data_IF_097761756521
#
_entry.id   IF_097761756521
#
_cell.length_a   1.000
_cell.length_b   1.000
_cell.length_c   1.000
_cell.angle_alpha   90.00
_cell.angle_beta   90.00
_cell.angle_gamma   90.00
#
_symmetry.space_group_name_H-M   'P 1'
#
loop_
_entity.id
_entity.type
_entity.pdbx_description
1 polymer ?
#
# COMPACT_ATOMS: atom_id res chain seq x y z
N UNK A 1 -1.56 7.59 27.47
CA UNK A 1 -0.10 7.61 26.46
C UNK A 1 -0.79 7.89 25.19
N UNK A 2 0.10 8.88 24.49
CA UNK A 2 -0.93 8.75 22.94
C UNK A 2 -0.37 7.60 21.69
N UNK A 3 -1.67 7.61 21.36
CA UNK A 3 -1.59 6.47 20.47
C UNK A 3 -0.72 7.03 19.11
N UNK A 4 0.01 6.28 18.48
CA UNK A 4 0.88 7.17 17.38
C UNK A 4 -0.68 6.97 16.33
N UNK A 5 -1.09 8.12 15.56
CA UNK A 5 -2.18 7.93 14.72
C UNK A 5 -1.56 8.28 13.79
N UNK A 6 -1.73 7.57 12.97
CA UNK A 6 -2.09 8.06 10.52
C UNK A 6 -1.30 9.34 10.36
N UNK A 7 -0.90 9.45 9.08
CA UNK A 7 -0.52 10.75 8.50
C UNK A 7 -1.85 11.79 8.99
N UNK A 8 -3.03 11.10 9.00
CA UNK A 8 -4.44 11.50 8.32
C UNK A 8 -4.45 12.26 9.95
N UNK A 9 -4.26 12.11 11.16
CA UNK A 9 -4.34 12.81 12.34
C UNK A 9 -3.27 13.39 13.03
N UNK A 10 -2.29 13.28 12.65
CA UNK A 10 -0.98 14.03 13.33
C UNK A 10 0.20 14.47 11.96
N UNK A 11 -0.01 15.78 11.61
CA UNK A 11 1.47 16.57 10.94
C UNK A 11 2.86 15.63 11.82
N UNK A 12 2.60 15.29 13.08
CA UNK A 12 4.23 14.73 13.78
C UNK A 12 4.52 13.56 13.63
N UNK A 13 3.52 12.46 13.16
CA UNK A 13 3.28 11.01 13.27
C UNK A 13 4.94 10.51 12.82
N UNK A 14 5.53 10.77 11.97
CA UNK A 14 6.49 10.37 11.69
C UNK A 14 7.58 10.29 12.66
N UNK A 15 7.73 12.11 13.02
CA UNK A 15 8.62 12.21 14.35
C UNK A 15 8.21 11.54 15.11
N UNK A 16 7.36 11.64 15.43
CA UNK A 16 6.56 10.50 17.39
C UNK A 16 6.72 9.28 17.06
N UNK A 17 6.84 8.58 15.77
CA UNK A 17 7.63 7.11 15.29
C UNK A 17 8.99 6.74 15.23
N UNK A 18 9.29 7.92 15.19
CA UNK A 18 11.03 7.29 14.94
C UNK A 18 11.67 8.12 16.76
N UNK A 19 11.11 8.94 17.13
CA UNK A 19 11.46 8.97 18.59
C UNK A 19 11.00 7.88 19.70
N UNK A 20 9.49 7.47 19.39
CA UNK A 20 9.00 6.39 20.23
C UNK A 20 10.14 4.90 19.54
N UNK A 21 10.74 4.38 18.63
CA UNK A 21 11.42 4.10 18.26
C UNK A 21 13.25 4.18 18.63
N UNK A 22 13.35 5.09 19.08
CA UNK A 22 14.50 5.46 19.76
C UNK A 22 15.55 5.95 18.55
N UNK A 23 15.10 6.80 17.45
CA UNK A 23 15.71 7.82 16.49
C UNK A 23 16.57 8.99 17.59
N UNK A 24 17.72 9.14 17.62
CA UNK A 24 18.11 10.79 18.64
C UNK A 24 17.61 11.66 17.69
N UNK A 25 17.09 12.70 18.66
CA UNK A 25 16.42 13.77 18.82
C UNK A 25 16.87 14.91 17.68
N UNK A 26 18.69 14.65 17.66
CA UNK A 26 19.03 15.77 16.49
C UNK A 26 18.69 15.20 14.97
N UNK A 27 18.22 13.79 14.76
CA UNK A 27 18.30 13.51 13.26
C UNK A 27 17.06 14.35 13.08
N UNK A 28 16.60 14.45 11.37
CA UNK A 28 15.80 15.32 10.85
C UNK A 28 14.47 14.06 10.87
N UNK A 29 13.19 14.43 10.63
CA UNK A 29 12.22 13.62 10.17
C UNK A 29 11.10 14.22 8.57
N UNK A 30 11.18 13.78 8.11
CA UNK A 30 10.17 14.21 6.51
C UNK A 30 8.90 13.44 6.89
N UNK A 31 7.34 14.05 6.79
CA UNK A 31 6.49 13.57 6.86
C UNK A 31 6.16 14.02 5.10
N UNK A 32 5.55 12.80 4.23
CA UNK A 32 4.95 13.03 3.21
C UNK A 32 4.05 12.10 3.02
N UNK A 33 3.06 12.60 1.68
CA UNK A 33 1.66 12.06 1.86
C UNK A 33 2.11 11.98 -0.20
N UNK A 34 1.74 10.76 -0.27
CA UNK A 34 1.67 10.66 -1.79
C UNK A 34 0.49 8.91 -1.85
N UNK A 35 -0.63 9.13 -0.86
CA UNK A 35 -1.46 8.38 -1.29
C UNK A 35 -1.00 7.00 -0.88
N UNK A 36 -1.40 6.05 -1.59
CA UNK A 36 -0.93 4.18 -1.36
C UNK A 36 0.81 4.79 -1.94
N UNK A 37 1.06 5.81 -2.69
CA UNK A 37 2.47 5.67 -2.75
C UNK A 37 3.62 5.93 -2.15
N UNK A 38 2.84 7.10 -0.87
CA UNK A 38 3.85 7.18 0.17
C UNK A 38 5.24 6.62 0.89
N UNK A 39 4.79 5.57 1.11
CA UNK A 39 5.80 4.78 1.64
C UNK A 39 7.23 4.38 0.28
N UNK A 40 6.91 4.17 -0.75
CA UNK A 40 7.72 4.03 -2.38
C UNK A 40 8.32 5.48 -2.00
N UNK A 41 7.44 6.46 -2.11
CA UNK A 41 7.96 7.64 -2.17
C UNK A 41 9.23 8.25 -0.95
N UNK A 42 8.74 7.88 0.02
CA UNK A 42 9.49 8.01 1.31
C UNK A 42 10.98 7.20 0.96
N UNK A 43 11.12 5.93 0.06
CA UNK A 43 12.33 5.46 0.31
C UNK A 43 13.23 5.68 -1.22
N UNK A 44 12.31 6.31 -2.32
CA UNK A 44 12.79 7.29 -2.76
C UNK A 44 13.87 8.51 -2.54
N UNK A 45 12.84 9.43 -1.26
CA UNK A 45 13.87 10.38 -0.91
C UNK A 45 14.73 10.29 0.14
N UNK A 46 14.99 9.23 0.48
CA UNK A 46 15.96 8.53 1.45
C UNK A 46 16.70 8.44 0.25
N UNK A 47 17.00 7.57 -0.76
CA UNK A 47 18.06 7.06 -1.90
C UNK A 47 18.26 8.46 -2.19
N UNK A 48 17.77 9.51 -2.60
CA UNK A 48 17.89 10.68 -3.26
C UNK A 48 19.08 11.32 -2.16
N UNK A 49 18.55 11.72 -0.99
CA UNK A 49 19.26 12.09 0.30
C UNK A 49 20.97 11.74 0.22
N UNK A 50 20.63 9.94 0.24
CA UNK A 50 21.64 9.38 0.22
C UNK A 50 22.62 9.58 -0.81
N UNK A 51 22.39 9.65 -2.05
CA UNK A 51 23.63 9.94 -3.53
C UNK A 51 23.86 11.24 -3.45
N UNK A 52 23.19 12.26 -3.00
CA UNK A 52 23.45 13.85 -2.63
C UNK A 52 23.83 13.81 -1.80
N UNK A 53 24.61 12.82 -0.77
CA UNK A 53 25.51 13.26 0.44
C UNK A 53 25.13 13.78 1.65
N UNK A 54 23.81 13.64 1.72
CA UNK A 54 22.30 14.48 2.60
C UNK A 54 22.49 13.66 3.89
N UNK A 55 22.67 12.44 3.31
CA UNK A 55 22.26 11.26 4.44
C UNK A 55 23.46 10.01 4.29
N UNK A 56 23.51 9.26 5.11
CA UNK A 56 24.56 8.19 4.31
C UNK A 56 23.29 6.73 5.01
N UNK A 57 22.87 6.68 5.99
CA UNK A 57 21.53 5.74 6.57
C UNK A 57 20.32 6.71 6.70
N UNK A 58 19.21 6.17 6.28
CA UNK A 58 18.31 6.67 6.53
C UNK A 58 16.77 5.68 6.49
N UNK A 59 16.16 5.96 7.85
CA UNK A 59 15.30 4.83 7.89
C UNK A 59 13.78 5.39 7.04
N UNK A 60 13.09 4.30 6.12
CA UNK A 60 12.26 4.78 4.88
C UNK A 60 11.38 4.28 5.61
N UNK A 61 9.67 4.11 4.93
CA UNK A 61 8.95 3.49 4.60
C UNK A 61 7.40 4.55 5.23
N UNK A 62 6.39 3.80 6.17
CA UNK A 62 5.13 4.56 6.04
C UNK A 62 3.93 3.65 6.95
N UNK A 63 3.34 4.43 7.55
CA UNK A 63 2.26 3.67 8.66
C UNK A 63 1.10 4.16 8.30
N UNK A 64 -0.45 3.63 8.56
CA UNK A 64 -1.51 4.11 8.82
C UNK A 64 -2.26 3.35 9.32
N UNK A 65 -3.42 3.92 9.88
CA UNK A 65 -4.28 3.55 10.85
C UNK A 65 -5.89 4.17 10.31
N UNK A 66 -6.50 3.44 9.59
CA UNK A 66 -7.50 3.56 8.96
C UNK A 66 -8.63 3.58 9.77
N UNK A 67 -8.44 2.92 10.89
CA UNK A 67 -9.38 2.40 11.52
C UNK A 67 -9.94 3.85 12.57
N UNK A 68 -8.80 4.46 12.78
CA UNK A 68 -9.38 5.85 13.75
C UNK A 68 -9.01 6.93 12.60
N UNK A 69 -9.32 6.72 11.40
CA UNK A 69 -9.59 8.10 11.24
C UNK A 69 -11.18 9.38 11.57
N UNK A 70 -11.03 10.18 11.77
CA UNK A 70 -12.62 10.68 12.61
C UNK A 70 -13.11 11.33 11.49
N UNK A 71 -14.36 11.48 12.04
CA UNK A 71 -15.18 12.23 11.12
C UNK A 71 -14.76 13.68 11.49
N UNK A 72 -15.37 14.60 10.35
CA UNK A 72 -14.78 15.97 10.65
C UNK A 72 -16.46 16.40 10.52
N UNK A 73 -16.08 17.93 10.63
CA UNK A 73 -17.52 18.84 10.85
C UNK A 73 -16.68 20.15 9.56
N UNK A 74 -16.79 20.60 8.34
CA UNK A 74 -16.72 21.77 7.82
C UNK A 74 -17.12 23.31 8.38
N UNK A 75 -16.32 24.06 7.96
CA UNK A 75 -16.25 25.09 8.69
C UNK A 75 -16.73 25.95 10.64
N UNK A 76 -17.06 24.82 11.20
CA UNK A 76 -17.12 24.84 12.36
C UNK A 76 -15.98 26.07 13.24
N UNK A 77 -14.94 26.11 12.94
CA UNK A 77 -13.87 26.47 13.13
C UNK A 77 -13.91 28.14 13.33
N UNK A 78 -14.77 28.65 11.88
CA UNK A 78 -15.58 30.12 12.32
C UNK A 78 -16.61 30.39 12.46
N UNK A 79 -17.14 29.47 13.40
CA UNK A 79 -18.47 29.53 14.33
C UNK A 79 -19.70 28.17 13.35
N UNK A 80 -20.53 28.74 13.93
CA UNK A 80 -21.79 27.34 13.19
C UNK A 80 -22.90 28.44 13.87
N UNK A 81 -23.83 28.71 12.45
CA UNK A 81 -24.95 29.53 12.67
C UNK A 81 -26.09 28.82 14.14
N UNK A 82 -26.77 29.43 14.59
CA UNK A 82 -27.53 28.61 15.87
C UNK A 82 -28.76 28.01 14.81
N UNK A 83 -29.28 28.29 13.36
CA UNK A 83 -30.19 27.52 12.96
C UNK A 83 -29.66 26.19 11.96
N UNK A 84 -28.26 26.37 11.83
CA UNK A 84 -27.43 25.26 10.99
C UNK A 84 -27.41 23.83 11.51
N UNK A 85 -27.90 22.89 10.97
CA UNK A 85 -27.45 21.66 11.27
C UNK A 85 -25.78 21.44 11.00
N UNK A 86 -25.06 21.27 12.26
CA UNK A 86 -23.98 19.82 11.87
C UNK A 86 -24.03 18.75 11.26
N UNK A 87 -23.50 18.59 10.34
CA UNK A 87 -23.24 17.84 9.14
C UNK A 87 -21.78 16.79 9.52
N UNK A 88 -21.61 16.00 10.41
CA UNK A 88 -20.52 15.27 10.19
C UNK A 88 -20.32 14.52 9.01
N UNK A 89 -18.73 14.73 8.16
CA UNK A 89 -18.21 13.99 7.11
C UNK A 89 -17.56 12.86 7.25
N UNK A 90 -17.31 11.61 6.72
CA UNK A 90 -16.73 10.67 7.28
C UNK A 90 -15.41 10.95 6.52
N UNK A 91 -14.28 11.25 6.89
CA UNK A 91 -13.16 11.72 6.45
C UNK A 91 -12.64 10.13 5.47
N UNK A 92 -12.58 9.21 6.04
CA UNK A 92 -12.22 8.04 5.04
C UNK A 92 -13.10 8.00 3.60
N UNK A 93 -14.21 8.20 3.91
CA UNK A 93 -15.21 7.97 2.89
C UNK A 93 -14.67 9.30 1.83
N UNK A 94 -14.86 10.41 2.16
CA UNK A 94 -14.88 11.42 1.60
C UNK A 94 -13.74 11.89 0.86
N UNK A 95 -12.07 11.31 1.72
CA UNK A 95 -10.92 11.82 0.89
C UNK A 95 -10.70 10.76 -0.45
N UNK A 96 -11.75 9.42 -0.55
CA UNK A 96 -11.33 8.61 -1.98
C UNK A 96 -12.50 9.24 -2.90
N UNK A 97 -12.81 10.40 -2.60
CA UNK A 97 -13.49 11.16 -3.95
C UNK A 97 -12.96 11.86 -4.45
N UNK A 98 -12.08 11.79 -5.66
CA UNK A 98 -11.48 12.66 -6.28
C UNK A 98 -12.64 13.99 -6.97
N UNK A 99 -11.98 14.84 -6.52
CA UNK A 99 -12.96 16.65 -6.98
C UNK A 99 -12.44 16.86 -8.16
N UNK A 100 -11.21 16.48 -8.75
CA UNK A 100 -11.10 17.36 -10.28
C UNK A 100 -12.34 16.07 -11.44
N UNK A 101 -12.09 14.96 -11.30
CA UNK A 101 -12.88 14.12 -12.17
C UNK A 101 -14.33 13.67 -11.58
N UNK A 102 -14.65 14.44 -10.44
CA UNK A 102 -15.58 13.68 -9.65
C UNK A 102 -16.68 12.55 -9.78
N UNK A 103 -15.25 11.57 -9.25
CA UNK A 103 -15.56 10.15 -9.37
C UNK A 103 -14.91 9.89 -7.81
N UNK A 104 -15.57 8.86 -7.21
CA UNK A 104 -14.78 8.20 -6.13
C UNK A 104 -14.20 6.96 -6.60
N UNK A 105 -13.02 6.89 -6.22
CA UNK A 105 -11.73 6.19 -6.39
C UNK A 105 -11.70 4.50 -7.03
N UNK A 106 -13.23 3.97 -6.51
CA UNK A 106 -13.57 2.81 -6.21
C UNK A 106 -14.29 3.02 -7.89
N UNK A 107 -14.92 3.26 -8.22
CA UNK A 107 -15.54 3.97 -9.65
C UNK A 107 -14.13 3.48 -10.92
N UNK A 108 -13.20 4.20 -10.55
CA UNK A 108 -11.86 4.09 -11.94
C UNK A 108 -11.62 2.86 -12.31
N UNK A 109 -11.59 1.72 -11.35
CA UNK A 109 -11.98 0.01 -11.78
C UNK A 109 -12.60 0.11 -12.40
N UNK A 110 -13.52 0.30 -12.04
CA UNK A 110 -14.89 -0.22 -12.97
C UNK A 110 -14.65 0.64 -14.81
N UNK A 111 -14.71 1.34 -14.54
CA UNK A 111 -14.38 2.25 -15.61
C UNK A 111 -13.19 1.67 -16.63
N UNK A 112 -11.98 1.02 -15.99
CA UNK A 112 -10.84 0.58 -16.47
C UNK A 112 -11.27 -0.96 -16.44
N UNK A 113 -12.02 -1.72 -16.35
CA UNK A 113 -12.60 -2.87 -16.71
C UNK A 113 -13.26 -3.04 -17.76
N UNK A 114 -14.17 -2.09 -18.04
CA UNK A 114 -15.05 -1.47 -19.14
C UNK A 114 -14.17 -1.35 -20.42
N UNK A 115 -13.29 -0.66 -20.39
CA UNK A 115 -12.53 0.06 -21.29
C UNK A 115 -11.69 -1.33 -21.49
N UNK A 116 -11.26 -2.60 -20.89
CA UNK A 116 -10.20 -3.50 -21.34
C UNK A 116 -11.09 -4.75 -21.45
N UNK A 117 -12.67 -4.46 -21.59
CA UNK A 117 -13.36 -5.90 -21.79
C UNK A 117 -12.86 -6.83 -20.78
N UNK A 118 -12.45 -6.53 -19.45
CA UNK A 118 -12.53 -7.29 -18.49
C UNK A 118 -13.83 -8.19 -17.71
N UNK A 119 -13.64 -9.12 -17.58
CA UNK A 119 -14.83 -9.64 -17.08
C UNK A 119 -14.95 -9.26 -15.74
N UNK A 120 -16.32 -9.83 -15.08
CA UNK A 120 -16.02 -9.86 -13.59
C UNK A 120 -15.84 -11.57 -12.89
N UNK A 121 -15.57 -12.46 -13.86
CA UNK A 121 -15.18 -13.82 -13.68
C UNK A 121 -14.15 -13.67 -13.44
N UNK A 122 -13.17 -12.69 -14.17
CA UNK A 122 -11.61 -12.89 -14.40
C UNK A 122 -11.23 -12.00 -13.30
N UNK A 123 -11.74 -11.13 -12.94
CA UNK A 123 -11.82 -10.20 -11.26
C UNK A 123 -11.80 -10.95 -10.37
N UNK A 124 -12.33 -12.08 -10.16
CA UNK A 124 -12.87 -12.72 -9.28
C UNK A 124 -11.90 -13.99 -9.02
N UNK A 125 -11.33 -14.21 -10.14
CA UNK A 125 -10.52 -15.31 -10.61
C UNK A 125 -8.94 -14.72 -9.26
N UNK A 126 -8.49 -13.77 -10.08
CA UNK A 126 -7.71 -12.81 -9.34
C UNK A 126 -7.57 -12.99 -8.10
N UNK A 127 -8.89 -12.70 -7.37
CA UNK A 127 -9.11 -12.43 -5.91
C UNK A 127 -8.13 -13.93 -5.64
N UNK A 128 -9.53 -14.58 -5.72
CA UNK A 128 -9.05 -15.89 -5.36
C UNK A 128 -7.76 -16.19 -5.51
N UNK A 129 -7.03 -16.10 -6.17
CA UNK A 129 -5.84 -16.47 -6.26
C UNK A 129 -5.00 -15.79 -5.60
N UNK A 130 -4.99 -14.45 -5.40
CA UNK A 130 -4.17 -13.39 -4.13
C UNK A 130 -4.35 -14.03 -2.74
N UNK A 131 -6.03 -14.72 -2.57
CA UNK A 131 -5.80 -15.54 -1.21
C UNK A 131 -5.68 -16.90 -1.14
N UNK A 132 -5.79 -17.52 -2.35
CA UNK A 132 -5.17 -18.94 -1.98
C UNK A 132 -3.30 -18.90 -2.02
N UNK A 133 -2.71 -17.89 -2.79
CA UNK A 133 -1.50 -17.45 -2.56
C UNK A 133 -0.82 -17.41 -1.50
N UNK A 134 -1.67 -16.69 -0.59
CA UNK A 134 -1.30 -15.95 0.80
C UNK A 134 -1.34 -17.08 1.97
N UNK A 135 -2.38 -18.06 1.64
CA UNK A 135 -2.75 -19.23 2.45
C UNK A 135 -1.49 -20.21 2.10
N UNK A 136 -1.41 -20.44 0.86
CA UNK A 136 -0.16 -21.48 0.81
C UNK A 136 1.11 -20.55 1.49
N UNK A 137 1.63 -19.58 1.61
CA UNK A 137 2.86 -18.56 1.99
C UNK A 137 2.80 -18.61 3.67
N UNK A 138 1.69 -17.94 4.19
CA UNK A 138 1.06 -18.02 5.71
C UNK A 138 1.74 -20.03 5.80
N UNK A 139 0.86 -20.75 5.56
CA UNK A 139 1.29 -22.44 6.02
C UNK A 139 2.63 -22.42 5.94
N UNK A 140 3.42 -22.37 4.78
CA UNK A 140 5.08 -22.04 4.64
C UNK A 140 5.71 -21.80 5.73
N UNK A 141 5.73 -20.49 6.51
CA UNK A 141 5.69 -19.73 7.78
C UNK A 141 6.82 -18.36 7.03
N UNK A 142 6.15 -18.24 5.55
CA UNK A 142 7.09 -16.91 4.92
C UNK A 142 6.83 -15.54 5.35
N UNK A 143 5.85 -15.01 6.07
CA UNK A 143 5.52 -13.68 6.57
C UNK A 143 5.89 -13.41 8.13
N UNK A 144 6.91 -14.76 8.95
CA UNK A 144 7.28 -15.08 9.95
C UNK A 144 8.48 -13.93 10.40
N UNK A 145 9.86 -13.91 8.61
CA UNK A 145 11.05 -12.82 9.11
C UNK A 145 10.33 -11.44 9.12
N UNK A 146 9.35 -11.55 8.32
CA UNK A 146 8.95 -9.69 7.98
C UNK A 146 7.77 -8.97 9.42
N UNK A 147 7.07 -10.34 9.52
CA UNK A 147 5.77 -9.85 10.60
C UNK A 147 6.76 -9.63 12.55
N UNK A 148 6.62 -8.17 12.57
CA UNK A 148 6.94 -7.78 14.05
C UNK A 148 5.45 -8.18 14.91
N UNK A 149 5.73 -8.78 15.92
CA UNK A 149 4.57 -8.85 16.98
C UNK A 149 4.53 -7.27 17.39
N UNK A 150 3.09 -7.03 17.35
CA UNK A 150 2.21 -5.75 18.11
C UNK A 150 1.21 -6.16 19.19
N UNK A 151 1.40 -5.65 20.30
CA UNK A 151 0.47 -5.58 21.64
C UNK A 151 -0.65 -4.86 21.07
N UNK A 152 -2.27 -5.24 21.35
CA UNK A 152 -3.26 -4.82 20.78
C UNK A 152 -4.13 -5.01 21.87
N UNK A 153 -5.08 -3.85 22.24
CA UNK A 153 -6.31 -4.15 23.06
C UNK A 153 -7.45 -4.38 22.25
N UNK A 154 -7.75 -5.85 22.94
CA UNK A 154 -9.16 -6.11 22.45
C UNK A 154 -10.30 -6.48 23.39
N UNK A 155 -10.69 -5.48 23.83
CA UNK A 155 -11.86 -5.56 24.90
C UNK A 155 -11.23 -5.40 25.96
N UNK A 156 -10.13 -4.34 26.64
CA UNK A 156 -9.74 -4.75 27.78
C UNK A 156 -8.64 -5.63 28.14
N UNK A 157 -8.32 -6.52 27.17
CA UNK A 157 -7.68 -7.89 27.43
C UNK A 157 -6.22 -6.97 25.89
N UNK A 158 -5.25 -7.32 27.22
CA UNK A 158 -3.60 -7.25 26.12
C UNK A 158 -3.37 -8.82 25.20
N UNK A 159 -3.66 -8.28 23.68
CA UNK A 159 -3.39 -9.79 22.79
C UNK A 159 -2.12 -9.08 22.03
N UNK A 160 -1.53 -10.50 21.39
CA UNK A 160 0.08 -10.38 21.15
C UNK A 160 -0.65 -10.70 19.36
N UNK A 161 -0.68 -9.56 18.17
CA UNK A 161 -1.05 -9.53 17.11
C UNK A 161 0.22 -10.12 16.35
N UNK A 162 0.43 -11.31 15.58
CA UNK A 162 1.19 -11.69 15.11
C UNK A 162 1.08 -12.27 13.52
N UNK A 163 -0.03 -11.81 13.01
CA UNK A 163 -0.70 -12.32 11.80
C UNK A 163 -1.26 -11.75 11.36
N UNK A 164 -1.49 -11.21 10.05
CA UNK A 164 -2.07 -10.63 9.48
C UNK A 164 -3.74 -10.83 9.40
N UNK A 165 -4.78 -10.54 10.34
CA UNK A 165 -6.22 -10.62 10.12
C UNK A 165 -7.39 -10.83 9.32
N UNK A 166 -6.62 -9.91 7.97
CA UNK A 166 -7.54 -9.65 6.59
C UNK A 166 -7.46 -10.59 5.62
N UNK A 167 -7.03 -11.54 5.71
CA UNK A 167 -7.27 -12.96 5.12
C UNK A 167 -8.14 -13.98 5.21
N UNK A 168 -9.10 -14.20 4.01
CA UNK A 168 -9.90 -15.07 3.44
C UNK A 168 -9.65 -16.12 3.57
N UNK A 169 -9.20 -17.19 3.68
CA UNK A 169 -8.23 -18.34 3.85
C UNK A 169 -9.06 -19.91 2.92
N UNK A 170 -10.16 -19.12 3.33
CA UNK A 170 -11.82 -20.44 2.83
C UNK A 170 -12.74 -19.74 1.91
N UNK A 171 -12.38 -18.74 1.18
CA UNK A 171 -12.88 -17.55 -0.16
C UNK A 171 -13.00 -19.04 -1.00
N UNK A 172 -14.06 -19.08 -1.83
CA UNK A 172 -14.40 -19.48 -2.96
C UNK A 172 -14.86 -18.73 -4.16
N UNK A 173 -14.70 -19.53 -5.61
CA UNK A 173 -15.41 -18.69 -7.18
C UNK A 173 -17.07 -18.15 -6.28
N UNK A 174 -17.64 -19.67 -5.62
CA UNK A 174 -19.04 -19.58 -5.74
C UNK A 174 -19.12 -18.26 -4.56
N UNK A 175 -18.16 -18.01 -3.24
CA UNK A 175 -19.00 -17.25 -2.59
C UNK A 175 -18.48 -15.79 -3.26
N UNK A 176 -17.15 -15.38 -4.04
CA UNK A 176 -16.80 -14.82 -4.58
C UNK A 176 -18.35 -14.29 -5.72
N UNK A 177 -18.84 -14.96 -6.11
CA UNK A 177 -19.60 -14.69 -7.35
C UNK A 177 -20.93 -14.36 -7.06
N UNK A 178 -21.26 -14.72 -5.93
CA UNK A 178 -22.72 -13.89 -4.98
C UNK A 178 -22.38 -12.63 -4.31
N UNK A 179 -21.10 -12.23 -4.40
CA UNK A 179 -21.20 -10.55 -3.86
C UNK A 179 -21.28 -9.62 -4.71
N UNK A 180 -22.52 -8.61 -3.90
CA UNK A 180 -22.74 -7.69 -4.71
C UNK A 180 -22.16 -6.70 -5.19
N UNK A 181 -21.77 -6.09 -6.53
CA UNK A 181 -21.22 -5.17 -7.14
C UNK A 181 -20.94 -3.86 -6.22
N UNK A 182 -19.86 -3.31 -5.66
CA UNK A 182 -19.99 -1.74 -5.31
C UNK A 182 -20.92 -0.53 -5.73
N UNK A 183 -21.05 -1.01 -7.52
CA UNK A 183 -21.38 0.05 -8.10
C UNK A 183 -22.05 -0.49 -9.00
N UNK A 184 -23.45 -0.08 -9.47
CA UNK A 184 -24.39 -0.74 -10.16
C UNK A 184 -23.80 -0.98 -12.01
N UNK A 185 -23.52 -2.17 -12.22
CA UNK A 185 -23.07 -2.30 -13.50
C UNK A 185 -21.42 -2.26 -13.52
N UNK A 186 -20.76 -2.51 -12.03
CA UNK A 186 -19.64 -2.74 -11.85
C UNK A 186 -18.87 -4.21 -12.10
N UNK A 187 -17.68 -4.46 -11.83
CA UNK A 187 -17.36 -5.24 -12.12
C UNK A 187 -16.12 -5.66 -9.78
N UNK A 188 -15.92 -4.62 -9.66
CA UNK A 188 -15.78 -4.53 -8.18
C UNK A 188 -16.62 -4.61 -7.09
N UNK A 189 -15.99 -5.59 -6.12
CA UNK A 189 -16.81 -5.97 -4.90
C UNK A 189 -15.91 -6.10 -3.59
N UNK A 190 -16.88 -6.49 -2.38
CA UNK A 190 -16.04 -6.27 -1.23
C UNK A 190 -14.99 -7.58 -1.19
N UNK A 191 -15.16 -8.69 -2.28
CA UNK A 191 -14.50 -9.85 -2.35
C UNK A 191 -12.78 -9.70 -3.31
N UNK A 192 -13.14 -8.70 -4.09
CA UNK A 192 -12.00 -8.26 -5.04
C UNK A 192 -11.53 -7.43 -5.59
N UNK A 193 -11.93 -6.39 -4.15
CA UNK A 193 -11.42 -5.03 -3.87
C UNK A 193 -10.04 -5.26 -2.75
N UNK A 194 -9.02 -4.67 -1.81
CA UNK A 194 -8.90 -4.50 -0.67
C UNK A 194 -9.32 -3.89 0.53
N UNK A 195 -9.08 -4.28 1.44
CA UNK A 195 -9.62 -3.76 2.58
C UNK A 195 -9.82 -2.16 3.05
N UNK A 196 -9.98 -1.88 4.48
CA UNK A 196 -9.37 -0.62 4.91
C UNK A 196 -8.55 -1.05 6.36
N UNK A 197 -7.42 -1.07 6.00
CA UNK A 197 -6.31 -1.89 6.63
C UNK A 197 -5.51 -1.26 8.01
N UNK A 198 -4.75 -1.17 9.11
CA UNK A 198 -4.11 -0.62 10.12
C UNK A 198 -2.59 -1.07 9.85
N UNK A 199 -1.56 -0.43 9.92
CA UNK A 199 -0.39 -1.22 9.50
C UNK A 199 0.74 0.24 9.58
N UNK A 200 2.27 -0.95 9.71
CA UNK A 200 3.33 0.24 9.15
C UNK A 200 4.62 -0.75 8.95
N UNK A 201 5.13 -0.48 7.92
CA UNK A 201 6.41 -0.81 7.04
C UNK A 201 7.39 -0.24 7.59
N UNK A 202 9.18 -0.51 7.48
CA UNK A 202 9.62 0.12 7.41
C UNK A 202 11.48 -0.27 7.10
N UNK A 203 12.15 0.32 5.97
CA UNK A 203 13.31 -0.59 6.04
C UNK A 203 14.52 0.85 5.74
N UNK A 204 15.66 0.35 6.29
CA UNK A 204 16.60 0.90 6.36
C UNK A 204 17.41 0.89 4.76
N UNK A 205 17.71 2.13 4.47
CA UNK A 205 18.43 2.20 3.27
C UNK A 205 19.89 2.98 3.77
N UNK A 206 21.11 2.56 2.98
CA UNK A 206 22.53 2.69 3.60
C UNK A 206 23.55 3.17 1.93
N UNK A 207 24.38 3.75 2.18
CA UNK A 207 25.03 4.11 0.62
C UNK A 207 26.45 2.84 1.16
N UNK A 208 26.80 2.40 -0.08
CA UNK A 208 27.83 1.48 0.12
C UNK A 208 29.10 1.60 0.66
N UNK A 209 29.46 2.91 1.04
CA UNK A 209 30.49 3.39 1.99
C UNK A 209 30.15 3.36 3.77
N UNK A 210 28.72 3.23 4.10
CA UNK A 210 28.32 2.89 5.11
C UNK A 210 28.25 1.53 5.56
N UNK A 211 27.55 0.77 4.53
CA UNK A 211 27.73 -0.71 4.69
C UNK A 211 29.10 -1.24 5.04
N UNK A 212 30.12 -0.55 4.55
CA UNK A 212 31.55 -1.48 4.72
C UNK A 212 31.86 -0.52 6.42
N UNK A 213 31.68 1.10 6.40
CA UNK A 213 31.98 1.58 7.97
C UNK A 213 31.66 0.24 8.73
N UNK A 214 29.79 0.25 8.58
CA UNK A 214 29.19 0.14 10.08
C UNK A 214 29.38 -1.71 9.92
N UNK A 215 30.03 -2.86 8.87
CA UNK A 215 30.19 -3.93 8.73
C UNK A 215 28.73 -4.35 8.84
N UNK A 216 27.81 -3.74 7.93
CA UNK A 216 26.62 -4.22 7.50
C UNK A 216 26.25 -5.18 5.80
N UNK A 217 25.45 -6.48 6.31
CA UNK A 217 25.27 -7.11 4.98
C UNK A 217 23.90 -6.34 4.35
N UNK A 218 23.86 -6.00 3.28
CA UNK A 218 22.70 -5.37 2.76
C UNK A 218 21.74 -7.05 2.04
N UNK A 219 20.18 -6.67 2.37
CA UNK A 219 19.72 -7.34 1.90
C UNK A 219 19.41 -7.37 0.35
N UNK A 220 18.96 -6.21 -0.22
CA UNK A 220 18.85 -5.80 -1.51
C UNK A 220 19.51 -4.78 -2.00
N UNK A 221 19.75 -4.57 -3.60
CA UNK A 221 19.84 -3.02 -3.88
C UNK A 221 18.77 -2.17 -4.29
N UNK A 222 18.46 -1.21 -4.17
CA UNK A 222 17.91 -0.35 -4.97
C UNK A 222 18.57 0.36 -6.27
N UNK A 223 18.28 -0.93 -7.45
CA UNK A 223 18.87 -0.39 -8.98
C UNK A 223 18.54 0.84 -9.31
N UNK A 224 17.32 1.19 -9.08
CA UNK A 224 16.71 2.18 -9.99
C UNK A 224 15.25 2.78 -9.46
N UNK A 225 14.31 3.79 -9.74
CA UNK A 225 13.08 4.02 -9.35
C UNK A 225 12.68 4.99 -10.73
N UNK A 226 10.57 5.39 -10.64
CA UNK A 226 10.63 5.94 -11.55
C UNK A 226 9.08 6.44 -10.94
N UNK A 227 8.55 7.51 -11.51
CA UNK A 227 7.21 8.58 -10.99
C UNK A 227 6.89 8.71 -11.93
N UNK A 228 5.51 8.71 -12.38
CA UNK A 228 4.60 9.32 -13.11
C UNK A 228 3.50 10.02 -13.05
N UNK A 229 2.69 10.68 -13.52
CA UNK A 229 1.61 11.13 -13.90
C UNK A 229 1.01 10.52 -14.74
N UNK A 230 -0.42 10.30 -14.66
CA UNK A 230 -1.76 9.98 -15.52
C UNK A 230 -2.67 10.16 -15.28
N UNK A 231 -3.81 10.51 -16.63
CA UNK A 231 -5.04 11.43 -16.38
C UNK A 231 -5.53 10.87 -15.10
N UNK A 232 -6.87 11.46 -14.37
CA UNK A 232 -6.92 11.12 -13.08
C UNK A 232 -8.43 9.76 -12.76
N UNK A 233 -9.02 9.86 -14.10
CA UNK A 233 -10.18 9.24 -14.13
C UNK A 233 -9.37 7.68 -14.87
N UNK A 234 -8.16 7.38 -15.07
CA UNK A 234 -7.68 6.35 -15.57
C UNK A 234 -6.17 6.27 -14.81
N UNK A 235 -6.13 6.31 -13.46
CA UNK A 235 -5.16 6.67 -12.44
C UNK A 235 -4.75 5.06 -11.79
N UNK A 236 -5.66 4.18 -12.21
CA UNK A 236 -5.74 2.78 -12.00
C UNK A 236 -4.30 1.96 -13.11
N UNK A 237 -4.16 3.12 -14.22
CA UNK A 237 -3.02 2.17 -15.66
C UNK A 237 -1.45 3.11 -14.86
N UNK A 238 -1.50 3.97 -14.10
CA UNK A 238 -0.04 4.57 -13.14
C UNK A 238 0.86 3.38 -13.28
N UNK A 239 0.56 2.61 -13.11
CA UNK A 239 1.84 1.42 -12.68
C UNK A 239 2.21 0.63 -13.54
N UNK A 240 1.38 0.70 -15.12
CA UNK A 240 1.55 0.54 -16.85
C UNK A 240 2.99 1.34 -16.91
N UNK A 241 2.58 2.49 -16.78
CA UNK A 241 3.14 3.76 -17.40
C UNK A 241 4.54 4.04 -16.22
N UNK A 242 4.69 3.51 -14.98
CA UNK A 242 5.85 3.46 -14.18
C UNK A 242 6.51 2.41 -14.62
N UNK A 243 6.29 1.32 -14.55
CA UNK A 243 7.00 0.28 -15.36
C UNK A 243 7.63 0.40 -16.30
N UNK A 244 6.93 0.90 -18.03
CA UNK A 244 7.54 0.98 -19.14
C UNK A 244 8.61 2.05 -18.98
N UNK A 245 8.48 2.97 -17.79
CA UNK A 245 9.71 4.08 -17.99
C UNK A 245 10.86 4.05 -16.99
N UNK A 246 10.05 3.20 -16.01
CA UNK A 246 11.58 2.32 -15.08
C UNK A 246 12.75 1.54 -16.09
N UNK A 247 11.90 0.72 -16.38
CA UNK A 247 12.63 -0.25 -17.72
C UNK A 247 13.27 0.57 -18.86
N UNK A 248 12.62 1.21 -19.29
CA UNK A 248 13.66 2.69 -20.15
C UNK A 248 14.80 2.91 -19.74
N UNK A 249 14.38 3.86 -18.38
CA UNK A 249 15.51 4.32 -17.34
C UNK A 249 16.64 3.38 -17.27
N UNK A 250 16.06 2.45 -17.17
CA UNK A 250 17.28 1.42 -16.33
C UNK A 250 17.73 0.41 -17.50
N UNK A 251 17.03 0.72 -18.46
CA UNK A 251 18.00 -0.48 -19.97
C UNK A 251 18.12 -1.61 -19.81
N UNK A 252 16.60 -2.03 -19.19
CA UNK A 252 16.19 -3.34 -18.87
C UNK A 252 14.80 -3.74 -19.04
N UNK A 253 14.51 -4.93 -19.20
CA UNK A 253 13.10 -5.85 -20.01
C UNK A 253 12.25 -6.39 -19.47
N UNK A 254 11.16 -6.92 -19.52
CA UNK A 254 9.83 -7.51 -18.74
C UNK A 254 11.31 -8.54 -18.33
N UNK A 255 11.73 -9.12 -19.18
CA UNK A 255 12.33 -10.84 -18.88
C UNK A 255 13.27 -10.77 -18.59
N UNK A 256 14.33 -9.35 -18.00
CA UNK A 256 15.10 -9.51 -16.91
C UNK A 256 14.45 -9.62 -15.71
N UNK A 257 13.59 -9.14 -15.67
CA UNK A 257 12.73 -9.11 -13.93
C UNK A 257 11.94 -10.46 -13.21
N UNK A 258 12.73 -11.33 -12.26
CA UNK A 258 12.56 -12.50 -11.98
C UNK A 258 10.94 -12.57 -11.33
N UNK A 259 10.54 -11.33 -10.57
CA UNK A 259 9.46 -11.49 -9.82
C UNK A 259 8.85 -9.70 -9.91
N UNK A 260 7.35 -9.62 -9.45
CA UNK A 260 6.88 -8.30 -9.71
C UNK A 260 6.04 -8.45 -8.26
N UNK A 261 5.95 -7.51 -7.49
CA UNK A 261 4.62 -7.13 -6.79
C UNK A 261 4.22 -5.48 -7.20
N UNK A 262 2.94 -6.38 -7.61
CA UNK A 262 1.73 -5.15 -8.18
C UNK A 262 0.90 -4.88 -7.39
N UNK A 263 0.60 -3.61 -6.61
CA UNK A 263 -0.18 -3.80 -5.35
C UNK A 263 -1.34 -3.54 -6.28
N UNK A 264 -2.27 -4.58 -4.96
CA UNK A 264 -3.83 -5.00 -5.49
C UNK A 264 -4.88 -4.28 -5.03
N UNK A 265 -4.70 -3.09 -4.97
CA UNK A 265 -5.83 -1.96 -4.43
C UNK A 265 -7.50 -2.55 -4.94
N UNK A 266 -7.15 -3.13 -6.47
CA UNK A 266 -8.56 -3.28 -7.34
C UNK A 266 -7.88 -4.93 -7.47
N UNK A 267 -8.85 -6.14 -7.97
CA UNK A 267 -8.21 -6.71 -8.69
C UNK A 267 -8.47 -6.65 -10.31
N UNK A 268 -9.39 -6.16 -10.75
CA UNK A 268 -9.30 -5.60 -11.90
C UNK A 268 -8.33 -4.67 -12.38
N UNK A 269 -7.84 -3.93 -11.38
CA UNK A 269 -6.71 -2.87 -12.07
C UNK A 269 -5.34 -3.68 -12.15
N UNK A 270 -5.01 -4.27 -10.87
CA UNK A 270 -3.85 -5.65 -10.41
C UNK A 270 -4.04 -6.63 -11.82
N UNK A 271 -4.93 -7.15 -12.06
CA UNK A 271 -4.98 -7.72 -13.55
C UNK A 271 -5.06 -7.38 -15.00
N UNK A 272 -5.29 -5.93 -15.30
CA UNK A 272 -5.33 -5.17 -16.25
C UNK A 272 -3.53 -4.79 -16.39
N UNK A 273 -3.49 -4.40 -15.12
CA UNK A 273 -1.84 -3.71 -15.52
C UNK A 273 -1.07 -5.17 -15.43
N UNK A 274 -0.99 -6.35 -15.23
CA UNK A 274 -0.10 -7.31 -15.49
C UNK A 274 -0.35 -7.88 -17.12
N UNK A 275 -1.60 -8.01 -17.57
CA UNK A 275 -1.83 -8.36 -19.22
C UNK A 275 -1.32 -7.08 -19.74
N UNK A 276 -1.21 -5.94 -19.65
CA UNK A 276 -0.61 -4.96 -20.22
C UNK A 276 0.58 -4.82 -20.35
N UNK A 277 1.76 -5.45 -19.40
CA UNK A 277 2.95 -5.63 -19.00
C UNK A 277 3.70 -6.98 -19.54
N UNK A 278 2.16 -7.57 -19.94
CA UNK A 278 2.22 -8.77 -20.59
C UNK A 278 3.93 -9.46 -19.30
N UNK A 279 3.38 -9.83 -17.92
CA UNK A 279 3.50 -10.55 -16.56
C UNK A 279 3.39 -11.67 -17.13
N UNK A 280 4.54 -12.78 -16.73
CA UNK A 280 3.71 -13.40 -15.93
C UNK A 280 3.13 -13.86 -14.68
N UNK A 281 1.98 -14.73 -15.02
CA UNK A 281 1.23 -15.10 -13.57
C UNK A 281 1.58 -15.75 -12.50
N UNK A 282 2.36 -16.71 -12.61
CA UNK A 282 3.83 -17.28 -11.67
C UNK A 282 4.66 -16.33 -11.22
N UNK A 283 5.36 -15.60 -11.49
CA UNK A 283 6.33 -14.28 -11.25
C UNK A 283 5.41 -12.91 -10.64
N UNK A 284 3.73 -12.86 -10.37
CA UNK A 284 3.06 -11.59 -9.74
C UNK A 284 2.76 -12.03 -8.33
N UNK A 285 3.31 -11.54 -7.40
CA UNK A 285 2.52 -11.44 -6.46
C UNK A 285 2.81 -12.79 -5.46
N UNK A 286 3.61 -13.32 -5.70
CA UNK A 286 3.87 -15.12 -5.51
C UNK A 286 3.01 -15.71 -4.42
N UNK A 287 3.30 -14.42 -2.99
CA UNK A 287 2.86 -15.12 -1.72
C UNK A 287 1.19 -14.48 -1.17
N UNK A 288 0.98 -13.77 -2.69
CA UNK A 288 -0.39 -13.36 -2.17
C UNK A 288 -0.21 -11.19 -2.21
N UNK A 289 -1.31 -10.58 -2.37
CA UNK A 289 -1.27 -8.91 -2.45
C UNK A 289 -2.07 -8.40 -1.52
N UNK A 290 -2.86 -7.50 -1.70
CA UNK A 290 -3.33 -6.71 -1.06
C UNK A 290 -4.96 -6.77 -0.82
N UNK A 291 -5.33 -7.68 -2.03
CA UNK A 291 -7.00 -8.19 -1.76
C UNK A 291 -6.58 -8.96 -0.41
N UNK A 292 -5.67 -10.36 -0.37
CA UNK A 292 -5.53 -10.80 0.63
C UNK A 292 -5.12 -10.46 2.06
N UNK A 293 -4.12 -9.70 1.88
CA UNK A 293 -3.27 -9.35 3.38
C UNK A 293 -3.82 -8.27 3.99
N UNK A 294 -4.52 -6.86 2.99
CA UNK A 294 -4.57 -5.73 3.01
C UNK A 294 -4.16 -4.95 2.24
N UNK A 295 -4.65 -3.38 2.87
CA UNK A 295 -3.86 -2.20 2.30
C UNK A 295 -3.81 -1.01 3.51
N UNK A 296 -3.01 -0.58 4.34
CA UNK A 296 -2.83 0.42 4.96
C UNK A 296 -1.80 1.10 4.02
N UNK A 297 -2.50 2.43 3.34
CA UNK A 297 -2.19 3.49 2.65
C UNK A 297 -1.06 3.84 2.54
N UNK A 298 -0.53 4.29 3.53
CA UNK A 298 0.91 4.88 3.89
C UNK A 298 1.73 3.79 4.10
N UNK A 299 1.57 2.54 4.47
CA UNK A 299 2.88 1.52 4.55
C UNK A 299 2.80 0.57 3.56
N UNK A 300 1.81 0.60 2.91
CA UNK A 300 2.27 -0.25 2.00
C UNK A 300 3.29 -0.53 0.71
N UNK A 301 3.81 0.22 0.24
CA UNK A 301 4.82 0.54 -0.76
C UNK A 301 5.90 0.00 0.17
N UNK A 302 6.05 -0.27 1.76
CA UNK A 302 7.24 -0.86 2.42
C UNK A 302 6.93 -1.95 2.59
N UNK A 303 5.62 -2.54 2.74
CA UNK A 303 5.64 -3.72 2.89
C UNK A 303 5.77 -4.60 1.92
N UNK A 304 5.50 -4.23 0.79
CA UNK A 304 5.78 -4.52 -0.97
C UNK A 304 7.13 -5.00 -0.88
N UNK A 305 7.64 -3.84 -0.76
CA UNK A 305 9.17 -3.94 -1.18
C UNK A 305 10.39 -4.41 -0.25
N UNK A 306 9.65 -4.89 0.69
CA UNK A 306 10.27 -5.74 2.40
C UNK A 306 9.76 -7.11 2.19
N UNK A 307 8.78 -7.32 1.62
CA UNK A 307 7.82 -8.81 1.07
C UNK A 307 9.12 -9.46 -0.08
N UNK A 308 9.14 -8.43 -1.37
CA UNK A 308 10.03 -9.29 -2.57
C UNK A 308 11.25 -9.29 -2.88
N UNK A 309 11.81 -8.30 -1.42
CA UNK A 309 13.53 -8.55 -1.04
C UNK A 309 13.79 -9.60 -0.43
N UNK A 310 12.63 -10.26 0.44
CA UNK A 310 13.02 -11.42 1.14
C UNK A 310 12.90 -12.59 0.22
N UNK A 311 11.71 -12.51 -0.34
CA UNK A 311 11.35 -13.83 -1.55
C UNK A 311 12.56 -13.86 -2.53
N UNK A 312 13.04 -12.41 -3.18
CA UNK A 312 14.25 -12.93 -3.67
C UNK A 312 15.79 -13.10 -3.31
N UNK A 313 15.63 -13.71 -1.96
CA UNK A 313 16.76 -14.35 -1.23
C UNK A 313 17.05 -15.52 -1.35
#
# INVERSE_FOLDING_TARGET
>A
MSKISSLSISAMSARHAALKAGVPQDKPVLTLNKLSASAFHAMIVSAQEILTGSANISLAGGMENLSSVPFVVRGARFGVPLTSSIMFEDWLSSSNYDTYCSLPLFRVADILADMYGTRREDVDEFALRSQKKWKAAHVKGLFNSEVVPVKVDVNGQEQLMTTDEFPRSDTTMETLSTLAPLFKGGVCTVGNVCGTNDGAAAIVLSSEEALTKHNLTPLSRLMAWACVGVEPALMCTGPVVAVRSLLAAARLTMEDIDLFEIHETFAAQALICARELNVDPEKLNVNGGAIAIGHPSGASGARLALHITLELK
#
